data_IF_501402393961
#
_entry.id   IF_501402393961
#
_cell.length_a   1.000
_cell.length_b   1.000
_cell.length_c   1.000
_cell.angle_alpha   90.00
_cell.angle_beta   90.00
_cell.angle_gamma   90.00
#
_symmetry.space_group_name_H-M   'P 1'
#
loop_
_entity.id
_entity.type
_entity.pdbx_description
1 polymer ?
#
# COMPACT_ATOMS: atom_id res chain seq x y z
N UNK A 1 -10.51 25.85 -27.92
CA UNK A 1 -10.47 25.11 -26.66
C UNK A 1 -11.56 24.64 -25.76
N UNK A 2 -11.78 23.43 -25.53
CA UNK A 2 -12.99 22.83 -24.56
C UNK A 2 -12.45 22.98 -23.29
N UNK A 3 -13.68 23.81 -22.33
CA UNK A 3 -13.19 23.49 -21.13
C UNK A 3 -12.96 22.03 -20.23
N UNK A 4 -11.92 21.94 -19.96
CA UNK A 4 -11.31 20.82 -19.27
C UNK A 4 -11.44 20.62 -18.14
N UNK A 5 -12.05 19.94 -17.37
CA UNK A 5 -12.42 20.09 -15.52
C UNK A 5 -11.15 18.92 -14.73
N UNK A 6 -10.42 19.50 -14.22
CA UNK A 6 -9.24 19.02 -13.32
C UNK A 6 -9.80 18.36 -11.79
N UNK A 7 -10.04 17.25 -11.68
CA UNK A 7 -10.64 16.96 -10.15
C UNK A 7 -9.67 15.81 -9.62
N UNK A 8 -9.32 16.12 -8.57
CA UNK A 8 -8.68 14.91 -7.96
C UNK A 8 -9.36 13.19 -7.61
N UNK A 9 -10.54 13.05 -7.79
CA UNK A 9 -11.66 12.05 -8.05
C UNK A 9 -13.06 12.36 -7.88
N UNK A 10 -13.35 11.37 -7.59
CA UNK A 10 -15.03 10.39 -7.56
C UNK A 10 -15.20 10.96 -5.62
N UNK A 11 -16.04 11.62 -5.50
CA UNK A 11 -16.41 11.57 -3.63
C UNK A 11 -17.91 11.02 -3.87
N UNK A 12 -18.54 11.23 -4.42
CA UNK A 12 -20.07 9.90 -4.67
C UNK A 12 -20.61 9.59 -5.68
N UNK A 13 -20.98 8.28 -5.79
CA UNK A 13 -21.50 7.67 -7.11
C UNK A 13 -23.10 7.80 -6.50
N UNK A 14 -23.98 8.09 -6.84
CA UNK A 14 -25.89 8.08 -6.54
C UNK A 14 -26.59 7.47 -7.49
N UNK A 15 -27.43 6.43 -7.28
CA UNK A 15 -28.36 5.76 -8.64
C UNK A 15 -29.78 5.72 -7.95
N UNK A 16 -30.56 7.05 -8.83
CA UNK A 16 -31.71 7.26 -8.76
C UNK A 16 -33.06 6.92 -10.00
N UNK A 17 -33.88 6.72 -10.02
CA UNK A 17 -34.25 6.32 -11.03
C UNK A 17 -33.96 6.12 -12.37
N UNK A 18 -33.27 5.41 -12.28
CA UNK A 18 -31.85 4.71 -13.84
C UNK A 18 -31.12 5.56 -14.17
N UNK A 19 -31.09 7.31 -13.58
CA UNK A 19 -29.88 7.85 -13.39
C UNK A 19 -28.89 7.65 -12.56
N UNK A 20 -27.29 7.94 -13.16
CA UNK A 20 -25.81 7.68 -12.48
C UNK A 20 -25.54 8.81 -12.32
N UNK A 21 -25.42 9.67 -10.63
CA UNK A 21 -24.65 10.77 -10.66
C UNK A 21 -23.57 10.63 -9.72
N UNK A 22 -22.46 11.45 -10.41
CA UNK A 22 -21.03 11.14 -9.45
C UNK A 22 -20.78 12.17 -9.20
N UNK A 23 -20.20 12.71 -8.37
CA UNK A 23 -19.94 13.80 -7.16
C UNK A 23 -18.41 14.07 -7.76
N UNK A 24 -17.60 14.91 -8.35
CA UNK A 24 -16.62 14.93 -8.45
C UNK A 24 -16.00 15.63 -7.49
N UNK A 25 -14.85 15.57 -6.74
CA UNK A 25 -14.13 16.15 -5.25
C UNK A 25 -12.81 16.71 -6.18
N UNK A 26 -12.22 18.06 -5.43
CA UNK A 26 -10.81 18.66 -5.34
C UNK A 26 -10.31 18.90 -3.76
N UNK A 27 -9.24 18.24 -3.45
CA UNK A 27 -8.67 18.97 -2.04
C UNK A 27 -8.18 20.52 -1.90
N UNK A 28 -8.75 21.32 -1.05
CA UNK A 28 -8.80 22.51 -0.73
C UNK A 28 -7.44 22.40 -0.09
N UNK A 29 -6.24 23.46 -0.65
CA UNK A 29 -4.90 23.85 -0.70
C UNK A 29 -5.05 24.80 0.96
N UNK A 30 -6.01 25.22 1.28
CA UNK A 30 -6.61 26.52 2.42
C UNK A 30 -7.16 25.92 3.33
N UNK A 31 -8.30 24.67 3.13
CA UNK A 31 -9.02 24.38 4.55
C UNK A 31 -8.82 23.24 4.74
N UNK A 32 -8.81 22.55 5.79
CA UNK A 32 -8.27 21.05 6.20
C UNK A 32 -9.48 20.94 7.21
N UNK A 33 -9.93 19.59 7.40
CA UNK A 33 -11.12 18.85 8.08
C UNK A 33 -10.20 18.42 9.47
N UNK A 34 -10.91 18.01 10.51
CA UNK A 34 -10.67 18.17 11.73
C UNK A 34 -9.69 17.56 12.29
N UNK A 35 -8.93 16.37 11.62
CA UNK A 35 -7.93 15.88 11.57
C UNK A 35 -6.71 16.69 10.89
N UNK A 36 -6.73 17.35 10.64
CA UNK A 36 -5.93 18.05 9.94
C UNK A 36 -5.43 17.78 8.30
N UNK A 37 -6.35 16.85 7.75
CA UNK A 37 -6.32 16.45 5.97
C UNK A 37 -6.95 17.38 4.96
N UNK A 38 -6.13 17.94 4.33
CA UNK A 38 -7.00 18.84 3.13
C UNK A 38 -8.18 18.18 3.24
N UNK A 39 -9.57 19.42 3.05
CA UNK A 39 -10.72 18.85 3.08
C UNK A 39 -10.96 18.99 1.69
N UNK A 40 -12.05 17.74 1.32
CA UNK A 40 -12.71 17.70 0.03
C UNK A 40 -13.72 18.53 -0.20
N UNK A 41 -13.77 19.14 -1.31
CA UNK A 41 -14.83 20.01 -2.47
C UNK A 41 -15.59 19.86 -3.02
N UNK A 42 -16.42 19.71 -3.52
CA UNK A 42 -17.55 19.43 -4.10
C UNK A 42 -16.95 20.55 -5.39
N UNK A 43 -16.66 19.78 -6.76
CA UNK A 43 -16.32 20.69 -7.76
C UNK A 43 -17.17 20.24 -9.20
N UNK A 44 -18.02 19.08 -9.46
CA UNK A 44 -18.53 18.94 -10.45
C UNK A 44 -19.61 18.01 -10.24
N UNK A 45 -20.85 17.91 -10.72
CA UNK A 45 -21.33 16.18 -10.80
C UNK A 45 -21.28 16.27 -12.44
N UNK A 46 -21.25 14.65 -12.75
CA UNK A 46 -21.39 14.36 -13.77
C UNK A 46 -23.13 13.31 -13.51
N UNK A 47 -23.28 13.64 -14.56
CA UNK A 47 -24.74 12.73 -14.78
C UNK A 47 -25.21 12.26 -15.98
N UNK A 48 -25.69 11.07 -16.13
CA UNK A 48 -25.44 10.18 -16.95
C UNK A 48 -26.60 8.92 -16.63
N UNK A 49 -26.82 8.38 -17.80
CA UNK A 49 -27.99 7.26 -17.89
C UNK A 49 -27.08 5.85 -17.54
N UNK A 50 -28.08 4.69 -16.76
CA UNK A 50 -27.65 3.82 -15.82
C UNK A 50 -26.39 2.73 -17.42
N UNK A 51 -26.92 2.39 -18.28
CA UNK A 51 -26.11 2.10 -19.25
C UNK A 51 -25.13 2.65 -19.74
N UNK A 52 -24.62 4.00 -20.09
CA UNK A 52 -24.11 4.57 -20.04
C UNK A 52 -22.85 4.60 -19.11
N UNK A 53 -23.59 4.63 -18.23
CA UNK A 53 -22.32 4.16 -16.66
C UNK A 53 -22.31 2.80 -16.89
N UNK A 54 -22.39 1.88 -17.15
CA UNK A 54 -21.89 0.64 -17.29
C UNK A 54 -20.79 0.51 -18.06
N UNK A 55 -21.21 0.96 -19.45
CA UNK A 55 -20.16 0.87 -20.94
C UNK A 55 -18.60 2.02 -19.95
N UNK A 56 -18.94 2.99 -19.29
CA UNK A 56 -18.06 3.56 -18.75
C UNK A 56 -16.92 2.97 -18.13
N UNK A 57 -17.97 2.52 -16.90
CA UNK A 57 -16.91 1.33 -15.84
C UNK A 57 -16.03 0.23 -16.42
N UNK A 58 -16.46 -0.58 -17.66
CA UNK A 58 -15.74 -1.58 -18.41
C UNK A 58 -14.57 -0.79 -18.80
N UNK A 59 -14.42 0.81 -19.33
CA UNK A 59 -13.39 0.87 -19.49
C UNK A 59 -12.29 1.52 -18.75
N UNK A 60 -12.96 1.84 -17.38
CA UNK A 60 -12.11 2.53 -16.11
C UNK A 60 -11.62 1.33 -16.05
N UNK A 61 -11.87 -0.41 -15.67
CA UNK A 61 -11.80 -1.21 -15.55
C UNK A 61 -10.19 -1.76 -15.93
N UNK A 62 -10.77 -1.58 -17.66
CA UNK A 62 -9.70 -2.10 -18.83
C UNK A 62 -8.46 -1.13 -18.26
N UNK A 63 -8.85 -0.10 -18.39
CA UNK A 63 -7.61 0.95 -18.00
C UNK A 63 -6.56 0.83 -16.67
N UNK A 64 -7.47 0.52 -15.16
CA UNK A 64 -6.73 -0.23 -14.22
C UNK A 64 -5.80 -1.27 -14.37
N UNK A 65 -6.73 -2.34 -15.01
CA UNK A 65 -5.54 -3.12 -15.09
C UNK A 65 -4.41 -2.84 -16.07
N UNK A 66 -4.43 -2.42 -17.31
CA UNK A 66 -3.45 -1.45 -17.78
C UNK A 66 -2.12 -0.86 -16.77
N UNK A 67 -2.73 0.25 -16.38
CA UNK A 67 -2.00 0.88 -15.18
C UNK A 67 -0.87 -0.19 -14.69
N UNK A 68 -2.16 -0.85 -13.76
CA UNK A 68 -1.45 -2.14 -12.93
C UNK A 68 -0.32 -2.94 -13.05
N UNK A 69 -0.60 -3.43 -14.56
CA UNK A 69 0.84 -4.31 -15.24
C UNK A 69 1.71 -3.21 -15.52
N UNK A 70 1.87 -1.73 -15.95
CA UNK A 70 3.04 -1.57 -16.18
C UNK A 70 3.43 -0.94 -14.90
N UNK A 71 3.09 -0.64 -13.92
CA UNK A 71 3.63 -0.01 -12.40
C UNK A 71 4.25 -1.42 -11.99
N UNK A 72 3.89 -2.85 -12.00
CA UNK A 72 4.21 -3.93 -11.73
C UNK A 72 5.58 -4.01 -12.28
N UNK A 73 5.51 -3.73 -13.35
CA UNK A 73 6.93 -3.39 -14.51
C UNK A 73 8.30 -2.59 -14.36
N UNK A 74 7.89 -1.53 -13.33
CA UNK A 74 8.72 -0.40 -13.49
C UNK A 74 9.42 -0.80 -12.23
N UNK A 75 8.45 -1.73 -11.16
CA UNK A 75 8.58 -2.13 -10.07
C UNK A 75 10.18 -3.21 -9.76
N UNK A 76 9.75 -4.09 -11.02
CA UNK A 76 10.47 -5.21 -11.14
C UNK A 76 11.71 -4.46 -11.83
N UNK A 77 11.80 -3.26 -12.99
CA UNK A 77 12.96 -3.17 -13.12
C UNK A 77 13.53 -2.65 -12.39
N UNK A 78 13.29 -1.93 -11.47
CA UNK A 78 14.11 -1.44 -10.17
C UNK A 78 14.38 -1.95 -9.49
N UNK A 79 14.17 -3.65 -9.58
CA UNK A 79 14.77 -4.79 -8.44
C UNK A 79 16.28 -4.47 -8.31
N UNK A 80 17.29 -4.37 -7.73
CA UNK A 80 18.68 -3.68 -7.70
C UNK A 80 19.28 -5.63 -8.19
N UNK A 81 20.22 -5.04 -9.23
CA UNK A 81 20.58 -6.68 -9.96
C UNK A 81 20.91 -7.58 -8.91
N UNK A 82 21.22 -8.80 -9.12
CA UNK A 82 21.98 -9.81 -8.29
C UNK A 82 23.35 -9.38 -8.01
N UNK A 83 24.05 -8.52 -6.75
CA UNK A 83 25.24 -8.11 -6.79
C UNK A 83 25.98 -9.61 -7.35
N UNK A 84 27.10 -9.80 -8.38
CA UNK A 84 27.99 -10.60 -8.48
C UNK A 84 28.71 -11.15 -6.74
N UNK A 85 28.63 -12.28 -6.47
CA UNK A 85 29.60 -12.71 -5.21
C UNK A 85 31.08 -11.98 -5.38
N UNK A 86 30.97 -11.21 -3.98
CA UNK A 86 32.35 -10.67 -3.80
C UNK A 86 33.22 -11.88 -4.26
N UNK A 87 34.48 -11.30 -5.08
CA UNK A 87 35.92 -11.95 -5.30
C UNK A 87 36.36 -12.27 -4.22
N UNK A 88 36.10 -13.84 -3.66
CA UNK A 88 36.69 -14.68 -2.30
C UNK A 88 38.40 -14.34 -2.60
N UNK A 89 39.43 -13.40 -1.58
CA UNK A 89 40.43 -13.16 -1.81
C UNK A 89 40.93 -14.53 -2.19
N UNK A 90 41.99 -14.67 -3.28
CA UNK A 90 42.55 -15.66 -3.95
C UNK A 90 43.65 -16.37 -2.45
N UNK A 91 43.41 -17.67 -2.03
CA UNK A 91 44.23 -18.27 -1.11
C UNK A 91 45.85 -18.24 -1.80
N UNK A 92 46.49 -17.50 -0.34
CA UNK A 92 48.14 -17.95 -0.94
C UNK A 92 48.63 -19.49 -0.82
N UNK A 93 49.46 -19.93 -1.12
CA UNK A 93 49.94 -20.83 -1.38
C UNK A 93 50.25 -21.61 -0.17
N UNK A 94 50.07 -22.66 0.69
CA UNK A 94 49.90 -22.93 2.01
C UNK A 94 51.32 -23.66 2.05
N UNK A 95 52.02 -23.07 2.91
CA UNK A 95 53.29 -24.12 3.33
C UNK A 95 52.33 -25.37 4.19
N UNK A 96 53.52 -26.00 3.78
CA UNK A 96 52.87 -27.75 4.83
C UNK A 96 53.78 -27.78 5.55
N UNK A 97 52.77 -28.37 6.60
CA UNK A 97 52.51 -28.90 8.14
C UNK A 97 51.85 -29.92 8.08
N UNK A 98 52.35 -30.91 8.40
CA UNK A 98 51.45 -32.38 8.49
C UNK A 98 50.14 -32.19 9.50
N UNK A 99 49.85 -33.65 10.29
CA UNK A 99 48.59 -33.00 10.45
C UNK A 99 49.06 -33.97 11.78
N UNK A 100 47.81 -33.76 12.87
CA UNK A 100 47.77 -34.33 14.23
C UNK A 100 46.23 -34.52 14.33
N UNK A 101 45.69 -35.67 14.84
CA UNK A 101 44.10 -35.91 14.72
C UNK A 101 43.53 -35.24 15.96
N UNK A 102 42.21 -34.70 15.86
CA UNK A 102 41.28 -34.13 17.08
C UNK A 102 40.33 -34.99 17.14
N UNK A 103 39.73 -35.86 17.94
CA UNK A 103 38.65 -36.68 18.26
C UNK A 103 37.30 -35.60 18.84
N UNK A 104 36.15 -35.89 18.57
CA UNK A 104 34.88 -35.18 18.67
C UNK A 104 34.69 -35.01 19.82
N UNK A 105 33.80 -34.07 20.20
CA UNK A 105 32.19 -33.95 21.06
C UNK A 105 32.12 -32.49 21.54
N UNK A 106 31.13 -31.83 21.32
CA UNK A 106 30.43 -30.57 21.91
C UNK A 106 29.94 -30.20 21.54
N UNK A 107 28.66 -30.11 21.62
CA UNK A 107 27.34 -29.09 21.47
C UNK A 107 27.18 -27.97 22.47
N UNK A 108 26.74 -26.73 21.32
CA UNK A 108 25.65 -25.84 22.34
C UNK A 108 24.58 -25.56 22.61
N UNK A 109 23.66 -25.26 23.93
CA UNK A 109 22.63 -25.47 23.86
C UNK A 109 21.41 -24.51 23.44
N UNK A 110 20.44 -24.62 23.02
CA UNK A 110 19.11 -23.62 23.42
C UNK A 110 18.99 -23.14 24.69
N UNK A 111 19.06 -22.21 24.34
CA UNK A 111 18.21 -21.01 25.67
C UNK A 111 16.86 -20.30 24.94
N UNK A 112 15.94 -20.17 25.61
CA UNK A 112 14.85 -19.97 25.81
C UNK A 112 14.64 -18.80 26.61
N UNK A 113 12.90 -18.07 25.61
CA UNK A 113 12.43 -17.23 26.91
C UNK A 113 11.57 -15.97 25.82
N UNK A 114 10.64 -15.31 26.14
CA UNK A 114 10.01 -14.45 25.49
C UNK A 114 9.81 -12.93 26.07
N UNK A 115 10.61 -11.63 25.74
CA UNK A 115 9.60 -10.53 25.73
C UNK A 115 9.16 -9.76 24.61
N UNK A 116 7.72 -9.72 25.37
CA UNK A 116 6.53 -8.82 24.70
C UNK A 116 6.19 -7.51 25.36
N UNK A 117 6.66 -6.17 25.00
CA UNK A 117 6.01 -5.66 25.59
C UNK A 117 4.75 -5.46 25.25
N UNK A 118 3.82 -4.15 26.59
CA UNK A 118 2.62 -4.42 26.67
C UNK A 118 1.40 -3.73 26.20
N UNK A 119 0.23 -4.13 26.07
CA UNK A 119 -1.00 -3.28 24.93
C UNK A 119 -0.89 -1.89 25.68
N UNK A 120 -1.85 -0.90 24.83
CA UNK A 120 -2.08 0.42 25.54
C UNK A 120 -3.25 0.26 26.22
N UNK A 121 -3.54 1.17 27.17
CA UNK A 121 -5.20 1.59 27.80
C UNK A 121 -5.86 1.80 27.47
N UNK A 122 -7.22 1.29 27.42
CA UNK A 122 -8.49 1.41 26.86
C UNK A 122 -9.28 2.32 27.70
N UNK A 123 -9.60 3.45 26.86
CA UNK A 123 -10.09 4.85 27.41
C UNK A 123 -11.54 4.35 27.95
N UNK A 124 -12.30 5.11 29.21
CA UNK A 124 -13.16 4.32 29.81
C UNK A 124 -14.24 4.89 29.12
N UNK A 125 -15.52 3.56 29.27
CA UNK A 125 -16.36 3.43 28.46
C UNK A 125 -17.92 4.30 28.95
N UNK A 126 -18.50 5.12 27.83
CA UNK A 126 -19.75 5.97 28.49
C UNK A 126 -20.88 5.42 29.30
N UNK A 127 -21.77 5.94 30.18
CA UNK A 127 -22.74 4.57 31.03
C UNK A 127 -23.61 4.80 29.32
N UNK A 128 -24.24 3.21 29.86
CA UNK A 128 -25.57 3.30 29.08
C UNK A 128 -26.69 4.01 28.95
N UNK A 129 -27.36 4.31 28.46
CA UNK A 129 -28.82 4.65 28.61
C UNK A 129 -29.55 3.95 28.93
N UNK A 130 -30.41 4.61 29.97
CA UNK A 130 -31.58 3.24 30.38
C UNK A 130 -32.69 3.06 29.14
N UNK A 131 -32.69 2.18 28.77
CA UNK A 131 -34.40 2.19 28.20
C UNK A 131 -35.06 0.94 28.67
N UNK A 132 -36.30 0.67 27.93
CA UNK A 132 -36.74 1.84 27.68
C UNK A 132 -38.04 2.32 28.43
#
# INVERSE_FOLDING_TARGET
>A
MEPQLFTDGIGRITVIGGVVRLDMVTYSPNETDANGRPRQVFTQRIVMGTDAFLRSAEKVVEIVQQLTRAHGQQAAAQAPAPQPPAPQPAAAPKPNLQPVPTAPRGAPPYVTGPLFPAAPDEPPQPPKPPFP
#
